data_IF_778754121077
#
_entry.id   IF_778754121077
#
_cell.length_a   1.000
_cell.length_b   1.000
_cell.length_c   1.000
_cell.angle_alpha   90.00
_cell.angle_beta   90.00
_cell.angle_gamma   90.00
#
_symmetry.space_group_name_H-M   'P 1'
#
loop_
_entity.id
_entity.type
_entity.pdbx_description
1 polymer ?
#
# COMPACT_ATOMS: atom_id res chain seq x y z
N UNK A 1 -26.82 25.19 21.34
CA UNK A 1 -27.27 24.72 20.11
C UNK A 1 -27.67 23.31 20.39
N UNK A 2 -29.47 23.20 19.63
CA UNK A 2 -29.96 21.96 19.84
C UNK A 2 -29.00 20.86 19.29
N UNK A 3 -28.52 19.89 19.74
CA UNK A 3 -28.28 18.89 19.22
C UNK A 3 -29.66 17.59 18.26
N UNK A 4 -29.39 18.03 17.13
CA UNK A 4 -30.39 17.48 15.93
C UNK A 4 -30.37 15.57 16.11
N UNK A 5 -30.87 14.65 16.86
CA UNK A 5 -30.56 13.88 17.36
C UNK A 5 -30.70 12.70 16.14
N UNK A 6 -30.90 13.18 14.74
CA UNK A 6 -31.40 11.82 14.26
C UNK A 6 -30.32 12.34 13.30
N UNK A 7 -29.19 12.93 13.01
CA UNK A 7 -28.28 13.07 12.17
C UNK A 7 -27.07 12.03 12.30
N UNK A 8 -26.66 11.48 11.43
CA UNK A 8 -25.41 10.81 11.62
C UNK A 8 -23.93 11.34 11.98
N UNK A 9 -23.11 11.53 12.52
CA UNK A 9 -22.12 12.19 12.85
C UNK A 9 -21.24 11.60 12.23
N UNK A 10 -20.48 12.45 11.24
CA UNK A 10 -18.92 11.88 10.52
C UNK A 10 -17.32 12.61 11.01
N UNK A 11 -16.58 12.81 11.17
CA UNK A 11 -15.45 12.46 11.53
C UNK A 11 -15.03 13.20 10.45
N UNK A 12 -14.16 14.22 10.16
CA UNK A 12 -13.54 13.87 8.58
C UNK A 12 -11.96 14.28 8.53
N UNK A 13 -10.90 13.11 8.33
CA UNK A 13 -9.26 13.87 8.46
C UNK A 13 -9.18 14.95 7.61
N UNK A 14 -9.14 16.29 8.03
CA UNK A 14 -8.64 17.64 7.23
C UNK A 14 -7.06 17.76 7.37
N UNK A 15 -6.60 17.17 5.81
CA UNK A 15 -4.95 18.07 6.17
C UNK A 15 -4.72 18.85 5.73
N UNK A 16 -5.68 20.12 5.38
CA UNK A 16 -5.87 21.27 4.68
C UNK A 16 -4.79 21.43 3.40
N UNK A 17 -5.57 20.23 2.66
CA UNK A 17 -5.10 19.98 1.24
C UNK A 17 -7.10 20.25 0.46
N UNK A 18 -6.95 20.36 -0.83
CA UNK A 18 -8.24 19.93 -1.33
C UNK A 18 -9.12 18.94 -1.27
N UNK A 19 -8.48 17.90 -1.30
CA UNK A 19 -9.24 16.52 -1.64
C UNK A 19 -10.74 16.26 0.18
N UNK A 20 -9.43 16.33 0.94
CA UNK A 20 -10.04 16.61 2.24
C UNK A 20 -11.30 17.45 3.00
N UNK A 21 -10.85 18.92 2.17
CA UNK A 21 -11.61 19.56 2.31
C UNK A 21 -13.06 19.52 1.77
N UNK A 22 -13.14 19.18 0.47
CA UNK A 22 -14.50 18.67 -0.55
C UNK A 22 -14.71 17.68 -0.15
N UNK A 23 -13.96 17.09 0.61
CA UNK A 23 -14.70 15.79 1.08
C UNK A 23 -15.53 16.09 2.49
N UNK A 24 -15.08 16.83 3.08
CA UNK A 24 -16.33 17.86 4.30
C UNK A 24 -17.08 18.29 3.05
N UNK A 25 -16.77 19.38 2.55
CA UNK A 25 -17.99 19.97 2.09
C UNK A 25 -19.04 18.91 1.30
N UNK A 26 -19.09 18.07 0.65
CA UNK A 26 -19.49 17.49 0.23
C UNK A 26 -20.73 16.49 1.60
N UNK A 27 -20.02 16.05 2.67
CA UNK A 27 -20.67 15.14 3.16
C UNK A 27 -21.54 16.59 4.65
N UNK A 28 -21.22 17.85 4.33
CA UNK A 28 -22.06 18.83 4.65
C UNK A 28 -23.05 18.89 3.92
N UNK A 29 -23.15 19.00 2.80
CA UNK A 29 -24.37 19.13 1.71
C UNK A 29 -25.07 18.47 1.80
N UNK A 30 -24.59 16.74 1.93
CA UNK A 30 -25.56 15.66 2.47
C UNK A 30 -26.38 15.71 3.45
N UNK A 31 -25.86 16.71 4.39
CA UNK A 31 -26.65 16.89 5.64
C UNK A 31 -26.20 15.90 7.03
N UNK A 32 -24.78 15.34 6.77
CA UNK A 32 -24.20 14.92 8.12
C UNK A 32 -24.25 15.98 9.31
N UNK A 33 -23.74 15.59 10.71
CA UNK A 33 -22.79 16.23 11.87
C UNK A 33 -21.63 15.88 11.41
N UNK A 34 -21.29 17.40 10.68
CA UNK A 34 -19.65 16.99 10.37
C UNK A 34 -19.21 17.60 11.19
N UNK A 35 -17.62 16.79 11.46
CA UNK A 35 -17.02 17.07 12.27
C UNK A 35 -15.28 16.83 11.54
N UNK A 36 -14.38 18.20 11.99
CA UNK A 36 -13.10 18.38 11.42
C UNK A 36 -11.99 17.74 11.86
N UNK A 37 -11.06 16.79 11.86
CA UNK A 37 -10.35 16.45 12.53
C UNK A 37 -8.55 16.49 11.90
N UNK A 38 -7.78 16.81 12.55
CA UNK A 38 -6.22 17.41 11.63
C UNK A 38 -5.41 17.01 12.56
N UNK A 39 -4.62 15.84 12.38
CA UNK A 39 -3.38 15.30 12.97
C UNK A 39 -2.21 15.70 12.61
N UNK A 40 -1.61 15.75 14.34
CA UNK A 40 -0.06 16.63 14.16
C UNK A 40 0.87 15.09 13.82
N UNK A 41 1.61 15.10 12.78
CA UNK A 41 2.97 13.77 12.50
C UNK A 41 3.95 14.45 12.81
N UNK A 42 4.55 13.71 13.12
CA UNK A 42 6.12 14.08 13.08
C UNK A 42 6.53 14.54 12.10
N UNK A 43 7.34 15.47 11.69
CA UNK A 43 8.15 15.55 10.35
C UNK A 43 9.86 15.84 11.42
N UNK A 44 10.34 15.73 10.17
CA UNK A 44 11.96 16.06 10.43
C UNK A 44 12.10 17.63 11.35
N UNK A 45 12.90 17.52 12.26
CA UNK A 45 12.93 18.83 12.61
C UNK A 45 14.51 19.07 11.95
N UNK A 46 14.63 20.60 11.99
CA UNK A 46 15.77 21.74 11.75
C UNK A 46 16.64 21.39 10.33
N UNK A 47 15.54 21.02 9.05
CA UNK A 47 16.35 21.17 7.83
C UNK A 47 16.47 22.96 7.10
N UNK A 48 16.65 24.05 8.23
CA UNK A 48 16.75 25.34 7.87
C UNK A 48 15.27 26.16 7.65
N UNK A 49 15.68 27.61 7.18
CA UNK A 49 14.43 28.07 7.19
C UNK A 49 13.82 27.97 5.67
N UNK A 50 14.27 27.50 5.05
CA UNK A 50 13.61 27.19 3.74
C UNK A 50 13.17 25.72 3.36
N UNK A 51 13.47 25.07 4.45
CA UNK A 51 12.24 23.71 4.52
C UNK A 51 10.98 23.77 5.38
N UNK A 52 9.76 23.32 4.54
CA UNK A 52 8.68 23.03 5.43
C UNK A 52 9.28 22.54 6.10
N UNK A 53 8.39 23.16 7.79
CA UNK A 53 7.94 22.03 8.92
C UNK A 53 7.27 21.31 8.18
N UNK A 54 7.09 20.20 8.13
CA UNK A 54 6.17 18.88 7.47
C UNK A 54 5.51 19.00 6.50
N UNK A 55 5.42 18.75 5.27
CA UNK A 55 4.73 18.99 4.13
C UNK A 55 3.27 18.41 4.38
N UNK A 56 2.85 17.82 4.99
CA UNK A 56 1.53 17.41 5.57
C UNK A 56 0.85 17.96 6.59
N UNK A 57 1.57 19.00 7.61
CA UNK A 57 1.33 19.40 8.84
C UNK A 57 2.11 20.77 9.14
N UNK A 58 1.94 21.58 8.03
CA UNK A 58 2.67 23.03 8.04
C UNK A 58 1.57 23.68 8.72
N UNK A 59 2.33 25.16 9.34
CA UNK A 59 1.47 25.70 10.03
C UNK A 59 0.27 26.56 9.15
N UNK A 60 0.82 26.85 7.81
CA UNK A 60 0.08 26.79 6.64
C UNK A 60 -1.28 26.13 6.64
N UNK A 61 -0.85 24.44 6.36
CA UNK A 61 -1.88 23.47 6.18
C UNK A 61 -3.42 23.55 7.57
N UNK A 62 -2.48 23.84 8.90
CA UNK A 62 -3.84 23.53 10.00
C UNK A 62 -4.67 25.30 9.61
N UNK A 63 -3.62 26.32 9.15
CA UNK A 63 -4.49 27.47 9.43
C UNK A 63 -5.68 27.48 7.79
N UNK A 64 -5.32 26.14 6.81
CA UNK A 64 -6.13 26.09 5.49
C UNK A 64 -7.21 25.67 6.21
N UNK A 65 -7.00 24.40 7.22
CA UNK A 65 -7.99 23.47 7.32
C UNK A 65 -9.10 23.95 8.62
N UNK A 66 -8.18 24.85 9.57
CA UNK A 66 -9.34 25.96 10.56
C UNK A 66 -10.35 26.46 9.56
N UNK A 67 -9.53 27.47 8.30
CA UNK A 67 -10.55 28.20 7.63
C UNK A 67 -11.77 27.60 6.69
N UNK A 68 -11.39 26.29 5.84
CA UNK A 68 -12.13 25.60 5.30
C UNK A 68 -13.00 24.82 6.60
N UNK A 69 -12.99 24.44 7.75
CA UNK A 69 -13.86 24.30 8.79
C UNK A 69 -14.65 25.57 9.17
N UNK A 70 -14.03 26.52 9.45
CA UNK A 70 -14.84 27.84 9.59
C UNK A 70 -16.35 28.44 8.40
N UNK A 71 -15.73 28.23 7.12
CA UNK A 71 -16.11 28.21 6.01
C UNK A 71 -17.70 27.75 5.87
N UNK A 72 -17.41 26.33 6.46
CA UNK A 72 -18.52 24.74 6.45
C UNK A 72 -19.51 25.04 7.76
N UNK A 73 -18.82 25.92 8.71
CA UNK A 73 -19.70 25.72 10.07
C UNK A 73 -19.34 24.84 10.89
N UNK A 74 -18.23 24.11 10.90
CA UNK A 74 -18.37 22.54 11.23
C UNK A 74 -16.95 22.93 12.32
N UNK A 75 -17.33 22.07 13.39
CA UNK A 75 -15.86 22.08 14.92
C UNK A 75 -15.01 21.47 14.27
N UNK A 76 -13.68 21.80 14.71
CA UNK A 76 -12.65 21.23 14.09
C UNK A 76 -11.38 20.89 15.52
N UNK A 77 -10.66 19.95 15.19
CA UNK A 77 -9.97 19.48 16.64
C UNK A 77 -8.76 19.10 15.79
N UNK A 78 -7.71 19.45 16.50
CA UNK A 78 -6.41 18.85 16.43
C UNK A 78 -6.14 17.81 17.23
N UNK A 79 -5.28 17.05 16.96
CA UNK A 79 -4.77 15.30 17.72
C UNK A 79 -3.47 15.65 17.34
N UNK A 80 -2.61 15.58 18.53
CA UNK A 80 -1.01 15.46 18.61
C UNK A 80 -1.06 13.98 18.52
N UNK A 81 0.00 13.40 17.49
CA UNK A 81 0.20 11.86 17.21
C UNK A 81 1.20 11.61 16.84
N UNK A 82 2.65 12.76 17.18
CA UNK A 82 3.78 13.08 16.81
C UNK A 82 4.64 11.53 17.44
N UNK A 83 4.27 11.21 18.28
CA UNK A 83 5.22 10.50 19.18
C UNK A 83 5.29 9.10 18.61
N UNK A 84 3.79 8.83 18.61
CA UNK A 84 3.30 7.38 17.90
C UNK A 84 3.42 7.37 16.63
N UNK A 85 3.28 8.42 15.38
CA UNK A 85 3.77 8.15 14.39
C UNK A 85 4.93 7.83 14.10
N UNK A 86 6.54 8.82 14.84
CA UNK A 86 7.71 8.40 15.11
C UNK A 86 7.70 6.88 15.14
N UNK A 87 7.31 6.23 15.58
CA UNK A 87 7.17 5.30 16.68
C UNK A 87 6.79 4.07 15.34
N UNK A 88 5.83 4.28 15.28
CA UNK A 88 5.01 3.52 14.24
C UNK A 88 5.51 3.57 12.77
N UNK A 89 5.82 4.92 12.16
CA UNK A 89 5.58 4.88 10.84
C UNK A 89 7.53 5.40 10.39
N UNK A 90 7.71 6.01 11.21
CA UNK A 90 9.20 6.54 10.66
C UNK A 90 9.83 5.33 11.35
N UNK A 91 9.35 4.27 12.48
CA UNK A 91 11.03 3.48 12.66
C UNK A 91 10.32 2.47 11.68
N UNK A 92 9.23 1.95 11.79
CA UNK A 92 9.06 1.28 10.15
C UNK A 92 10.06 1.76 9.23
N UNK A 93 10.08 2.67 8.24
CA UNK A 93 10.74 3.30 7.58
C UNK A 93 12.13 2.80 7.47
N UNK A 94 12.37 3.03 8.69
CA UNK A 94 13.92 2.99 9.30
C UNK A 94 14.22 1.69 9.04
N UNK A 95 13.72 1.08 9.64
CA UNK A 95 14.08 -0.88 10.28
C UNK A 95 13.71 -1.28 8.87
N UNK A 96 12.52 -1.18 7.68
CA UNK A 96 12.70 -1.86 7.02
C UNK A 96 13.55 -1.81 5.54
N UNK A 97 14.57 -0.52 6.03
CA UNK A 97 15.37 -0.46 4.93
C UNK A 97 16.75 -0.85 5.49
N UNK A 98 16.96 -1.25 6.96
CA UNK A 98 18.21 -1.46 7.40
C UNK A 98 17.93 -3.20 7.49
N UNK A 99 17.47 -3.83 6.83
CA UNK A 99 17.04 -5.08 6.71
C UNK A 99 16.90 -5.31 4.77
N UNK A 100 17.60 -4.39 4.21
CA UNK A 100 17.09 -4.24 2.87
C UNK A 100 16.04 -4.31 2.28
N UNK A 101 15.03 -4.23 2.81
CA UNK A 101 13.51 -3.65 1.96
C UNK A 101 13.40 -2.93 1.46
N UNK A 102 12.39 -2.26 0.92
CA UNK A 102 12.02 -1.56 0.35
C UNK A 102 10.45 -1.06 0.82
N UNK A 103 9.73 -0.05 2.05
CA UNK A 103 8.74 -0.24 2.81
C UNK A 103 7.79 0.69 1.81
N UNK A 104 6.61 0.51 1.89
CA UNK A 104 5.79 1.90 1.91
C UNK A 104 4.91 2.22 3.23
N UNK A 105 5.75 3.05 3.30
CA UNK A 105 4.55 3.70 4.93
C UNK A 105 3.89 4.57 4.93
N UNK A 106 2.76 4.51 3.42
CA UNK A 106 1.62 4.90 2.95
C UNK A 106 0.64 3.85 3.71
N UNK A 107 0.76 2.47 3.21
CA UNK A 107 0.47 1.20 3.36
C UNK A 107 0.26 1.53 5.12
N UNK A 108 1.40 1.32 5.87
CA UNK A 108 1.40 1.24 7.13
C UNK A 108 0.72 2.12 7.95
N UNK A 109 1.00 3.65 7.59
CA UNK A 109 0.13 4.85 7.91
C UNK A 109 -1.36 4.86 8.30
N UNK A 110 -1.91 4.02 7.51
CA UNK A 110 -3.30 4.05 6.75
C UNK A 110 -3.75 2.95 7.79
N UNK A 111 -3.08 1.97 7.78
CA UNK A 111 -3.35 0.64 8.40
C UNK A 111 -3.41 1.57 10.38
N UNK A 112 -2.51 1.71 10.94
CA UNK A 112 -1.38 2.28 12.16
C UNK A 112 -2.63 3.41 12.34
N UNK A 113 -2.36 4.31 11.76
CA UNK A 113 -2.28 5.95 12.29
C UNK A 113 -4.34 6.19 11.61
N UNK A 114 -4.43 6.21 10.30
CA UNK A 114 -5.78 6.64 9.96
C UNK A 114 -6.92 5.95 10.18
N UNK A 115 -6.96 4.44 9.92
CA UNK A 115 -7.80 3.82 10.16
C UNK A 115 -7.96 2.70 11.25
N UNK A 116 -6.84 3.06 12.26
CA UNK A 116 -6.94 2.44 13.70
C UNK A 116 -6.69 3.58 15.01
N UNK A 117 -5.88 4.83 14.63
CA UNK A 117 -5.71 5.45 15.89
C UNK A 117 -6.46 6.35 15.90
N UNK A 118 -7.06 6.99 14.42
CA UNK A 118 -7.72 8.27 14.24
C UNK A 118 -9.57 7.60 13.84
N UNK A 119 -9.71 6.52 13.39
CA UNK A 119 -10.77 5.84 13.63
C UNK A 119 -11.49 5.32 14.79
N UNK A 120 -10.41 5.38 15.85
CA UNK A 120 -10.87 5.01 17.22
C UNK A 120 -10.86 6.27 18.29
N UNK A 121 -10.27 7.23 17.65
CA UNK A 121 -10.81 8.93 18.24
C UNK A 121 -11.74 9.52 17.50
N UNK A 122 -12.53 9.02 16.63
CA UNK A 122 -13.59 9.24 15.58
C UNK A 122 -14.60 8.44 16.57
N UNK A 123 -14.46 7.56 16.91
CA UNK A 123 -16.04 6.72 17.36
C UNK A 123 -16.19 7.10 18.67
N UNK A 124 -15.08 7.76 19.53
CA UNK A 124 -14.99 8.03 20.90
C UNK A 124 -15.63 9.66 21.07
N UNK A 125 -15.80 10.17 19.70
CA UNK A 125 -16.56 11.60 19.94
C UNK A 125 -18.04 11.33 19.17
N UNK A 126 -18.66 9.88 19.34
CA UNK A 126 -19.78 9.50 19.08
C UNK A 126 -19.98 9.86 17.38
N UNK A 127 -18.75 9.46 16.89
CA UNK A 127 -18.81 9.42 15.50
C UNK A 127 -19.49 8.36 14.77
N UNK A 128 -19.84 8.24 13.96
CA UNK A 128 -20.41 6.51 13.01
C UNK A 128 -19.90 6.74 11.73
N UNK A 129 -18.79 7.61 11.52
CA UNK A 129 -18.22 7.28 10.49
C UNK A 129 -16.68 7.93 10.35
N UNK A 130 -15.32 7.83 10.14
CA UNK A 130 -14.39 8.43 9.48
C UNK A 130 -14.46 8.99 8.01
N UNK A 131 -14.51 9.38 7.54
CA UNK A 131 -14.16 10.28 6.58
C UNK A 131 -13.25 10.81 5.88
N UNK A 132 -12.18 10.51 5.19
CA UNK A 132 -11.34 10.88 4.22
C UNK A 132 -10.82 11.30 2.96
N UNK A 133 -10.41 12.25 2.09
CA UNK A 133 -10.39 12.52 0.72
C UNK A 133 -9.58 11.52 0.26
N UNK A 134 -9.87 10.15 0.75
CA UNK A 134 -9.02 9.17 -0.33
C UNK A 134 -9.62 9.13 -1.96
N UNK A 135 -9.25 8.63 -2.74
CA UNK A 135 -9.48 8.59 -4.09
C UNK A 135 -9.75 6.92 -3.93
N UNK A 136 -11.03 6.57 -3.52
CA UNK A 136 -11.05 5.08 -3.68
C UNK A 136 -12.79 5.16 -3.29
N UNK A 137 -13.70 3.44 -3.21
CA UNK A 137 -14.84 3.87 -3.29
C UNK A 137 -15.32 2.62 -1.97
N UNK A 138 -16.19 2.66 -1.78
CA UNK A 138 -16.78 1.48 -0.54
C UNK A 138 -18.15 1.26 -0.87
N UNK A 139 -18.35 -0.11 -1.17
CA UNK A 139 -19.73 -0.56 -1.83
C UNK A 139 -20.45 -1.43 -0.87
N UNK A 140 -21.33 -1.43 0.01
CA UNK A 140 -22.22 -1.87 0.58
C UNK A 140 -22.84 -3.36 -0.23
N UNK A 141 -22.38 -4.67 -0.35
CA UNK A 141 -23.45 -5.85 -1.51
C UNK A 141 -23.97 -6.62 -0.28
N UNK A 142 -24.72 -7.43 0.05
CA UNK A 142 -25.48 -8.75 0.18
C UNK A 142 -24.18 -9.31 0.92
N UNK A 143 -23.29 -9.41 0.27
CA UNK A 143 -22.02 -9.77 0.94
C UNK A 143 -20.91 -9.54 1.72
N UNK A 144 -21.47 -8.29 2.38
CA UNK A 144 -20.75 -7.09 3.46
C UNK A 144 -20.12 -6.22 2.19
N UNK A 145 -18.81 -5.55 2.60
CA UNK A 145 -18.04 -4.83 2.26
C UNK A 145 -17.38 -4.20 0.86
N UNK A 146 -17.41 -3.91 0.08
CA UNK A 146 -16.13 -3.88 -0.99
C UNK A 146 -15.37 -2.49 -1.12
N UNK A 147 -14.05 -2.62 -0.93
CA UNK A 147 -13.22 -1.51 -1.86
C UNK A 147 -13.20 -1.55 -3.24
N UNK A 148 -13.84 -0.56 -3.50
CA UNK A 148 -12.93 -0.27 -5.12
C UNK A 148 -12.32 0.54 -5.46
N UNK A 149 -12.05 0.92 -6.91
CA UNK A 149 -11.11 1.75 -7.14
C UNK A 149 -11.95 2.91 -7.42
N UNK A 150 -10.62 4.12 -7.03
CA UNK A 150 -11.92 5.38 -7.45
C UNK A 150 -11.57 5.68 -8.97
N UNK A 151 -12.91 6.45 -9.12
CA UNK A 151 -13.36 6.45 -10.73
C UNK A 151 -11.78 7.06 -11.55
N UNK A 152 -10.50 8.32 -10.79
CA UNK A 152 -10.12 8.29 -11.94
C UNK A 152 -8.91 7.33 -11.53
N UNK A 153 -8.73 6.72 -12.33
CA UNK A 153 -7.20 6.24 -12.44
C UNK A 153 -5.75 6.10 -12.16
N UNK A 154 -5.31 7.42 -12.40
CA UNK A 154 -4.14 8.41 -11.72
C UNK A 154 -4.34 8.72 -10.64
N UNK A 155 -5.49 8.62 -9.85
CA UNK A 155 -5.41 9.30 -8.20
C UNK A 155 -5.96 8.15 -7.59
N UNK A 156 -6.47 6.66 -7.91
CA UNK A 156 -6.99 5.58 -7.26
C UNK A 156 -6.03 4.93 -6.12
N UNK A 157 -6.79 5.26 -4.59
CA UNK A 157 -5.75 5.29 -3.83
C UNK A 157 -6.14 3.61 -2.95
N UNK A 158 -6.93 3.09 -4.00
CA UNK A 158 -7.31 1.60 -3.26
C UNK A 158 -5.95 0.63 -2.51
N UNK A 159 -5.01 0.67 -3.52
CA UNK A 159 -3.76 0.13 -3.18
C UNK A 159 -3.30 0.33 -2.46
N UNK A 160 -3.64 1.51 -1.39
CA UNK A 160 -2.83 1.49 -0.17
C UNK A 160 -3.66 0.96 1.20
N UNK A 161 -5.25 1.15 0.63
CA UNK A 161 -6.11 1.02 2.20
C UNK A 161 -6.48 -0.40 1.85
N UNK A 162 -5.93 -1.36 0.99
CA UNK A 162 -6.03 -2.69 0.80
C UNK A 162 -6.21 -3.42 2.34
N UNK A 163 -5.29 -2.63 3.46
CA UNK A 163 -5.40 -3.10 4.57
C UNK A 163 -6.10 -2.60 5.89
N UNK A 164 -7.86 -2.18 5.14
CA UNK A 164 -8.96 -2.48 5.88
C UNK A 164 -9.58 -3.84 5.81
N UNK A 165 -10.63 -4.26 6.78
CA UNK A 165 -11.29 -5.06 6.98
C UNK A 165 -12.52 -4.75 6.78
N UNK A 166 -13.15 -5.67 6.82
CA UNK A 166 -14.85 -5.70 7.24
C UNK A 166 -16.01 -4.76 7.83
N UNK A 167 -14.96 -4.70 9.18
CA UNK A 167 -15.45 -3.68 10.38
C UNK A 167 -15.10 -2.48 10.02
N UNK A 168 -13.97 -2.36 9.64
CA UNK A 168 -13.44 -0.79 8.92
C UNK A 168 -13.79 -0.40 7.82
N UNK A 169 -14.31 -1.11 7.22
CA UNK A 169 -14.49 -0.95 5.85
C UNK A 169 -16.24 -0.73 5.72
N UNK A 170 -17.18 -1.17 7.00
CA UNK A 170 -18.31 -0.79 7.77
C UNK A 170 -18.13 0.70 8.08
N UNK A 171 -17.28 1.20 8.37
CA UNK A 171 -17.15 2.71 9.49
C UNK A 171 -16.48 3.86 8.75
N UNK A 172 -16.30 3.80 7.75
CA UNK A 172 -15.61 4.46 6.59
C UNK A 172 -16.02 4.92 5.69
N UNK A 173 -15.76 6.27 5.34
CA UNK A 173 -16.17 6.96 4.21
C UNK A 173 -15.26 7.96 3.42
N UNK A 174 -15.52 7.48 1.84
CA UNK A 174 -14.52 8.24 0.91
C UNK A 174 -15.58 8.89 0.07
N UNK A 175 -15.75 9.75 0.41
CA UNK A 175 -16.72 10.81 -0.93
C UNK A 175 -16.43 11.27 -2.07
N UNK A 176 -14.91 11.73 -2.18
CA UNK A 176 -14.41 11.92 -3.32
C UNK A 176 -13.97 10.67 -4.33
N UNK A 177 -14.58 9.60 -4.38
CA UNK A 177 -14.20 8.56 -4.47
C UNK A 177 -14.70 7.95 -6.13
N UNK A 178 -16.08 8.96 -6.16
CA UNK A 178 -16.84 8.89 -7.72
C UNK A 178 -16.20 10.21 -8.30
N UNK A 179 -15.56 11.26 -8.41
CA UNK A 179 -15.14 12.14 -8.92
C UNK A 179 -13.41 11.87 -9.28
N UNK A 180 -13.16 12.54 -10.53
CA UNK A 180 -11.49 12.40 -10.49
C UNK A 180 -11.24 13.61 -10.04
N UNK A 181 -9.52 14.54 -10.16
CA UNK A 181 -9.13 15.44 -9.82
C UNK A 181 -9.65 16.54 -10.49
N UNK A 182 -10.45 16.79 -11.71
CA UNK A 182 -10.47 18.20 -12.04
C UNK A 182 -11.91 18.28 -11.53
N UNK A 183 -12.47 17.49 -11.03
CA UNK A 183 -14.08 17.77 -10.79
C UNK A 183 -13.76 18.09 -9.72
N UNK A 184 -13.03 17.20 -8.57
CA UNK A 184 -12.84 17.82 -7.10
C UNK A 184 -12.34 19.22 -7.19
N UNK A 185 -11.25 19.49 -7.91
CA UNK A 185 -11.25 21.47 -7.92
C UNK A 185 -12.02 22.41 -8.46
N UNK A 186 -12.80 21.91 -9.20
CA UNK A 186 -14.22 22.32 -9.52
C UNK A 186 -15.62 22.88 -8.40
N UNK A 187 -15.46 21.59 -7.70
CA UNK A 187 -16.42 21.52 -6.42
C UNK A 187 -15.53 22.42 -5.22
N UNK A 188 -14.82 22.39 -5.22
CA UNK A 188 -13.90 23.26 -4.59
C UNK A 188 -14.04 24.67 -4.72
N UNK A 189 -14.34 24.82 -5.70
CA UNK A 189 -14.28 26.49 -6.42
C UNK A 189 -16.03 26.45 -6.39
N UNK A 190 -16.83 25.77 -6.46
CA UNK A 190 -18.32 26.30 -6.19
C UNK A 190 -18.22 26.16 -4.68
N UNK A 191 -17.88 25.29 -4.18
CA UNK A 191 -17.54 25.70 -2.36
C UNK A 191 -17.08 26.83 -2.13
N UNK A 192 -16.14 27.54 -2.88
CA UNK A 192 -15.38 28.63 -2.19
C UNK A 192 -14.64 28.52 -1.39
N UNK A 193 -14.03 27.38 -1.63
CA UNK A 193 -12.90 26.77 -1.33
C UNK A 193 -11.45 27.58 -0.95
N UNK A 194 -11.12 27.86 -0.24
CA UNK A 194 -9.75 28.41 -0.02
C UNK A 194 -8.25 28.06 -0.71
N UNK A 195 -8.50 26.06 -0.73
CA UNK A 195 -7.15 25.47 -1.09
C UNK A 195 -7.32 24.80 -2.59
N UNK A 196 -8.65 25.55 -3.28
CA UNK A 196 -9.07 25.01 -4.37
C UNK A 196 -7.72 25.23 -5.93
N UNK A 197 -6.68 25.90 -5.65
CA UNK A 197 -5.40 26.07 -6.53
C UNK A 197 -4.09 24.96 -5.63
N UNK A 198 -4.49 24.87 -4.56
CA UNK A 198 -3.53 24.34 -3.99
C UNK A 198 -2.73 22.95 -4.74
N UNK A 199 -1.19 22.92 -4.96
CA UNK A 199 -0.55 21.81 -4.62
C UNK A 199 -0.91 20.83 -4.38
N UNK A 200 -0.29 19.80 -4.20
CA UNK A 200 -0.54 18.28 -3.70
C UNK A 200 0.80 17.98 -3.27
N UNK A 201 1.33 17.21 -2.01
CA UNK A 201 2.17 16.34 -1.82
C UNK A 201 2.09 15.38 -2.40
N UNK A 202 3.35 14.74 -3.10
CA UNK A 202 3.93 13.63 -3.70
C UNK A 202 5.00 12.95 -2.91
N UNK A 203 5.71 13.22 -1.78
CA UNK A 203 7.02 12.37 -1.35
C UNK A 203 6.04 12.21 -0.05
N UNK A 204 7.25 11.58 0.76
CA UNK A 204 7.01 10.92 1.95
C UNK A 204 6.66 12.25 3.13
N UNK A 205 5.94 12.15 3.78
CA UNK A 205 5.10 13.30 4.85
C UNK A 205 5.98 13.56 5.63
N UNK A 206 6.74 12.77 6.10
CA UNK A 206 7.71 13.37 7.22
C UNK A 206 9.12 14.01 7.38
N UNK A 207 9.37 13.96 5.95
CA UNK A 207 10.72 14.24 5.47
C UNK A 207 10.69 15.67 4.67
N UNK A 208 12.02 16.55 5.27
CA UNK A 208 12.31 18.09 5.47
C UNK A 208 12.19 18.18 3.20
N UNK A 209 13.32 17.97 2.74
CA UNK A 209 13.94 18.03 2.03
C UNK A 209 13.12 17.05 0.66
N UNK A 210 12.81 16.29 0.90
CA UNK A 210 12.46 14.89 0.01
C UNK A 210 13.40 13.40 -0.08
N UNK A 211 14.56 13.87 0.50
CA UNK A 211 15.84 12.94 -0.07
C UNK A 211 15.33 11.52 1.25
N UNK A 212 15.16 10.99 0.91
CA UNK A 212 15.14 9.59 2.42
C UNK A 212 16.40 8.84 2.18
N UNK A 213 17.62 9.12 1.62
CA UNK A 213 18.65 9.06 1.45
C UNK A 213 19.75 9.37 2.55
N UNK A 214 19.70 10.83 2.51
CA UNK A 214 20.29 11.62 3.31
C UNK A 214 19.59 11.31 4.68
N UNK A 215 18.32 11.17 5.05
CA UNK A 215 17.33 10.68 5.84
C UNK A 215 17.86 9.93 6.85
N UNK A 216 18.13 8.77 5.61
CA UNK A 216 18.28 7.32 6.70
C UNK A 216 20.13 7.27 6.94
N UNK A 217 20.84 8.40 6.23
CA UNK A 217 22.38 8.14 7.04
C UNK A 217 22.46 8.85 8.20
N UNK A 218 21.37 9.91 8.22
CA UNK A 218 21.22 10.48 9.51
C UNK A 218 20.51 9.92 10.75
N UNK A 219 19.40 9.23 10.71
CA UNK A 219 18.60 8.09 11.30
C UNK A 219 19.16 6.73 11.20
N UNK A 220 19.57 6.10 10.12
CA UNK A 220 20.04 4.52 10.87
C UNK A 220 21.62 4.93 10.65
N UNK A 221 22.49 4.23 11.56
CA UNK A 221 24.01 3.77 11.25
C UNK A 221 23.92 2.51 10.17
N UNK A 222 23.16 2.08 10.15
CA UNK A 222 23.18 0.42 9.37
C UNK A 222 22.99 0.63 8.08
N UNK A 223 22.59 2.23 8.05
CA UNK A 223 22.17 2.55 6.42
C UNK A 223 23.00 2.54 5.37
N UNK A 224 24.41 3.17 5.99
CA UNK A 224 25.21 3.74 5.67
C UNK A 224 26.41 2.90 5.42
N UNK A 225 26.34 1.67 5.41
CA UNK A 225 27.52 0.31 5.53
C UNK A 225 27.78 0.32 4.24
N UNK A 226 29.30 0.46 3.55
CA UNK A 226 29.67 0.20 2.50
C UNK A 226 30.03 -1.39 2.31
N UNK A 227 29.22 -1.50 1.29
CA UNK A 227 30.12 -3.28 1.32
C UNK A 227 30.46 -3.59 -0.72
N UNK A 228 30.31 -4.63 -0.83
CA UNK A 228 30.68 -5.00 -2.05
C UNK A 228 29.57 -5.10 -3.00
N UNK A 229 29.84 -4.75 -4.19
CA UNK A 229 28.81 -4.80 -5.75
C UNK A 229 29.50 -6.06 -6.38
N UNK A 230 28.46 -6.97 -6.29
CA UNK A 230 29.24 -8.64 -6.92
C UNK A 230 28.20 -8.81 -8.01
N UNK A 231 28.34 -9.46 -9.11
CA UNK A 231 27.65 -9.89 -10.13
C UNK A 231 27.06 -11.31 -9.70
N UNK A 232 26.13 -11.77 -10.40
CA UNK A 232 25.26 -13.40 -10.01
C UNK A 232 26.19 -14.20 -10.28
N UNK A 233 27.70 -14.46 -10.47
CA UNK A 233 28.44 -15.44 -10.45
C UNK A 233 29.41 -14.67 -9.27
N UNK A 234 29.71 -13.92 -8.52
CA UNK A 234 30.37 -13.62 -7.42
C UNK A 234 30.97 -12.80 -7.93
N UNK A 235 31.79 -12.32 -8.82
CA UNK A 235 32.62 -11.15 -9.61
C UNK A 235 32.40 -9.73 -8.72
N UNK A 236 33.41 -9.52 -8.26
CA UNK A 236 32.81 -8.00 -7.37
C UNK A 236 33.83 -6.92 -8.57
N UNK A 237 32.69 -5.75 -8.96
CA UNK A 237 33.05 -4.77 -9.87
C UNK A 237 33.16 -3.56 -9.02
N UNK A 238 33.25 -3.50 -7.65
CA UNK A 238 33.26 -2.38 -6.68
C UNK A 238 32.48 -2.33 -5.65
N UNK A 239 32.15 -1.30 -4.95
CA UNK A 239 32.03 -0.52 -3.56
C UNK A 239 30.56 -0.21 -3.55
N UNK A 240 29.45 -0.11 -2.79
CA UNK A 240 28.31 0.40 -2.86
C UNK A 240 28.51 1.50 -1.76
N UNK A 241 27.39 2.42 -1.50
CA UNK A 241 27.65 3.48 -0.35
C UNK A 241 26.69 2.61 0.91
N UNK A 242 25.85 1.92 0.70
CA UNK A 242 24.67 1.16 1.40
C UNK A 242 23.76 0.85 0.76
N UNK A 243 23.62 -0.66 1.10
CA UNK A 243 22.30 -1.58 0.54
C UNK A 243 20.81 -0.67 0.19
N UNK A 244 20.40 0.64 1.49
CA UNK A 244 19.08 0.76 1.59
C UNK A 244 19.26 2.19 0.08
N UNK A 245 20.31 2.73 -0.43
CA UNK A 245 20.08 3.76 -1.25
C UNK A 245 20.18 2.96 -2.33
N UNK A 246 20.12 2.08 -2.94
CA UNK A 246 19.50 0.77 -4.27
C UNK A 246 17.77 0.56 -4.04
N UNK A 247 17.63 -0.11 -5.39
CA UNK A 247 16.04 -0.44 -5.61
C UNK A 247 16.74 -1.66 -6.56
N UNK A 248 16.10 -2.25 -6.05
CA UNK A 248 15.62 -3.66 -7.11
C UNK A 248 15.42 -3.29 -8.86
N UNK A 249 16.11 -3.25 -9.66
CA UNK A 249 15.50 -3.39 -10.81
C UNK A 249 16.75 -1.80 -11.39
N UNK A 250 17.53 -0.81 -10.42
CA UNK A 250 18.19 0.28 -10.47
C UNK A 250 19.00 0.10 -11.42
N UNK A 251 19.18 1.29 -12.39
CA UNK A 251 20.18 1.18 -13.50
C UNK A 251 21.25 2.10 -13.20
N UNK A 252 20.53 3.42 -12.76
CA UNK A 252 21.46 4.16 -12.60
C UNK A 252 22.48 4.62 -11.17
N UNK A 253 23.40 5.53 -11.07
CA UNK A 253 23.47 5.58 -9.65
C UNK A 253 24.34 4.49 -9.37
N UNK A 254 25.00 3.67 -9.96
CA UNK A 254 25.89 2.17 -9.04
C UNK A 254 27.27 2.61 -9.02
N UNK A 255 27.76 3.88 -9.35
CA UNK A 255 29.12 3.45 -9.12
C UNK A 255 30.29 2.76 -10.38
N UNK A 256 29.85 1.79 -11.06
CA UNK A 256 30.58 1.04 -11.34
C UNK A 256 30.83 0.89 -13.23
N UNK A 257 31.93 0.65 -13.51
CA UNK A 257 31.86 0.62 -14.97
C UNK A 257 31.68 -1.03 -16.26
N UNK A 258 31.03 -1.14 -16.33
CA UNK A 258 30.77 -2.22 -16.86
C UNK A 258 30.59 -2.47 -18.68
N UNK A 259 30.68 -3.58 -19.59
CA UNK A 259 30.30 -4.09 -20.94
C UNK A 259 29.04 -3.51 -21.05
N UNK A 260 28.42 -4.08 -20.48
CA UNK A 260 27.07 -3.98 -20.70
C UNK A 260 26.34 -3.38 -19.69
N UNK A 261 24.37 -2.59 -19.48
CA UNK A 261 24.10 -2.34 -18.77
C UNK A 261 24.06 -3.19 -17.89
N UNK A 262 24.06 -2.82 -16.41
CA UNK A 262 23.72 -3.58 -15.57
C UNK A 262 22.33 -3.10 -14.81
N UNK A 263 22.09 -3.58 -13.69
CA UNK A 263 20.87 -3.32 -12.95
C UNK A 263 21.10 -4.23 -11.75
N UNK A 264 20.17 -3.52 -10.53
CA UNK A 264 20.17 -3.90 -8.78
C UNK A 264 19.17 -5.56 -8.87
N UNK A 265 19.62 -6.58 -9.26
CA UNK A 265 19.17 -8.12 -9.13
C UNK A 265 18.52 -8.31 -7.30
N UNK A 266 19.57 -8.02 -6.64
CA UNK A 266 18.93 -8.22 -5.23
C UNK A 266 20.13 -7.45 -3.99
N UNK A 267 19.78 -7.57 -3.43
CA UNK A 267 20.44 -7.31 -2.00
C UNK A 267 20.51 -8.64 -0.79
N UNK A 268 21.79 -8.41 -1.01
CA UNK A 268 22.30 -9.26 0.11
C UNK A 268 22.29 -8.96 1.45
N UNK A 269 21.88 -8.93 2.02
CA UNK A 269 21.67 -8.33 3.69
C UNK A 269 22.97 -9.35 4.42
N UNK A 270 22.81 -10.67 4.15
CA UNK A 270 23.92 -11.05 5.28
C UNK A 270 25.20 -11.06 4.85
N UNK A 271 25.63 -10.61 3.80
CA UNK A 271 26.94 -10.38 3.39
C UNK A 271 27.18 -8.90 2.89
N UNK A 272 25.98 -8.33 3.16
CA UNK A 272 26.30 -6.74 2.61
C UNK A 272 26.66 -6.70 1.43
N UNK A 273 26.11 -7.47 0.48
CA UNK A 273 26.36 -7.13 -1.35
C UNK A 273 25.07 -7.08 -1.89
N UNK A 274 25.24 -5.89 -3.00
CA UNK A 274 24.60 -5.38 -3.81
C UNK A 274 24.84 -6.07 -4.91
N UNK A 275 23.54 -7.25 -5.12
CA UNK A 275 23.84 -7.89 -6.61
C UNK A 275 23.54 -7.33 -7.90
N UNK A 276 24.59 -7.71 -8.91
CA UNK A 276 23.73 -6.30 -10.03
C UNK A 276 24.07 -7.65 -11.69
N UNK A 277 23.26 -7.64 -12.61
CA UNK A 277 23.96 -8.00 -13.23
C UNK A 277 22.75 -7.48 -14.76
N UNK A 278 22.29 -8.67 -15.92
CA UNK A 278 21.67 -8.01 -17.18
C UNK A 278 20.35 -7.98 -16.78
N UNK A 279 19.83 -7.29 -17.66
CA UNK A 279 17.94 -6.71 -17.16
C UNK A 279 17.63 -8.29 -17.61
N UNK A 280 18.19 -9.26 -18.74
CA UNK A 280 17.17 -10.59 -18.40
C UNK A 280 16.97 -11.53 -17.24
N UNK A 281 18.20 -11.37 -16.39
CA UNK A 281 17.93 -11.70 -15.03
C UNK A 281 16.78 -11.31 -13.67
N UNK A 282 16.38 -9.96 -14.13
CA UNK A 282 15.10 -9.96 -13.20
C UNK A 282 13.92 -9.93 -12.64
N UNK A 283 14.06 -10.56 -14.50
CA UNK A 283 12.58 -10.77 -14.44
C UNK A 283 11.85 -12.20 -13.28
N UNK A 284 10.64 -12.26 -12.89
CA UNK A 284 10.27 -12.98 -11.89
C UNK A 284 9.06 -13.72 -12.17
N UNK A 285 8.39 -14.99 -12.40
CA UNK A 285 6.97 -15.28 -12.79
C UNK A 285 6.28 -15.65 -11.45
N UNK A 286 7.15 -15.70 -10.01
CA UNK A 286 6.70 -15.81 -9.06
C UNK A 286 6.73 -14.74 -7.59
N UNK A 287 5.80 -14.82 -7.06
CA UNK A 287 5.97 -13.78 -5.58
C UNK A 287 5.28 -14.26 -4.82
N UNK A 288 5.87 -14.02 -3.84
CA UNK A 288 5.19 -14.73 -2.15
C UNK A 288 5.29 -13.00 -1.35
N UNK A 289 3.43 -13.05 -1.03
CA UNK A 289 3.03 -12.05 -0.76
C UNK A 289 2.88 -12.34 1.04
N UNK A 290 3.08 -11.80 2.28
CA UNK A 290 3.11 -12.22 3.95
C UNK A 290 2.14 -10.81 4.16
N UNK A 291 1.91 -11.33 5.62
CA UNK A 291 0.56 -10.51 5.93
C UNK A 291 -0.43 -10.06 5.04
N UNK A 292 -0.81 -10.98 4.21
CA UNK A 292 -1.96 -10.82 3.19
C UNK A 292 -3.34 -10.65 4.20
N UNK A 293 -4.05 -9.67 3.84
CA UNK A 293 -5.30 -8.69 4.20
C UNK A 293 -6.46 -9.61 3.44
N UNK A 294 -7.28 -10.56 2.92
CA UNK A 294 -8.28 -10.73 2.11
C UNK A 294 -9.98 -9.74 2.70
N UNK A 295 -9.90 -8.79 1.89
CA UNK A 295 -11.18 -7.70 1.86
C UNK A 295 -12.48 -8.53 2.19
N UNK A 296 -12.81 -9.52 1.41
CA UNK A 296 -13.92 -10.59 2.22
C UNK A 296 -13.98 -10.93 3.35
N UNK A 297 -12.79 -10.73 3.90
CA UNK A 297 -12.25 -11.28 5.33
C UNK A 297 -12.30 -12.82 5.47
N UNK A 298 -12.34 -13.72 4.21
CA UNK A 298 -12.08 -15.13 4.19
C UNK A 298 -11.12 -15.13 3.08
N UNK A 299 -9.95 -15.96 2.93
CA UNK A 299 -9.30 -16.40 1.30
C UNK A 299 -10.45 -17.04 0.88
N UNK A 300 -9.89 -17.45 -0.41
CA UNK A 300 -10.50 -17.88 -1.39
C UNK A 300 -10.07 -19.43 -1.27
N UNK A 301 -10.89 -20.68 -1.45
CA UNK A 301 -10.68 -21.97 -1.36
C UNK A 301 -9.49 -22.08 -2.67
N UNK A 302 -9.78 -21.67 -3.93
CA UNK A 302 -9.45 -22.13 -5.14
C UNK A 302 -8.29 -21.02 -5.46
N UNK A 303 -7.63 -21.34 -6.43
CA UNK A 303 -6.74 -20.38 -7.04
C UNK A 303 -7.26 -19.46 -8.09
N UNK A 304 -7.47 -18.48 -7.96
CA UNK A 304 -8.26 -17.02 -8.52
C UNK A 304 -7.36 -16.23 -9.53
N UNK A 305 -8.04 -16.00 -10.86
CA UNK A 305 -7.49 -14.68 -11.70
C UNK A 305 -7.24 -13.60 -10.65
N UNK A 306 -6.44 -12.95 -10.76
CA UNK A 306 -6.25 -11.21 -10.57
C UNK A 306 -5.33 -10.50 -11.31
N UNK A 307 -5.40 -9.00 -11.14
CA UNK A 307 -5.04 -8.40 -11.68
C UNK A 307 -4.15 -7.87 -10.35
N UNK A 308 -2.66 -8.11 -10.55
CA UNK A 308 -1.73 -7.62 -9.25
C UNK A 308 -1.05 -6.33 -9.58
N UNK A 309 -1.50 -5.34 -8.80
CA UNK A 309 -0.28 -4.46 -8.29
C UNK A 309 1.05 -4.46 -7.70
N UNK A 310 2.18 -4.37 -7.79
CA UNK A 310 3.23 -4.97 -7.28
C UNK A 310 4.26 -3.41 -6.46
N UNK A 311 3.21 -2.14 -7.15
CA UNK A 311 3.70 -0.92 -6.75
C UNK A 311 2.45 -0.04 -6.86
N UNK A 312 2.24 0.95 -5.99
CA UNK A 312 1.15 2.04 -6.18
C UNK A 312 0.83 2.62 -7.62
N UNK A 313 1.93 3.15 -8.72
CA UNK A 313 1.16 3.37 -9.50
C UNK A 313 1.79 2.68 -10.92
N UNK A 314 2.34 1.37 -10.67
CA UNK A 314 1.83 0.34 -11.73
C UNK A 314 0.83 0.21 -11.84
N UNK A 315 0.41 -0.50 -13.62
CA UNK A 315 -0.01 -1.28 -14.01
C UNK A 315 -0.79 -2.48 -13.29
N UNK A 316 -1.85 -2.84 -13.36
CA UNK A 316 -2.20 -4.42 -12.85
C UNK A 316 -1.60 -5.40 -13.86
N UNK A 317 -1.14 -6.05 -13.16
CA UNK A 317 -0.16 -7.92 -13.82
C UNK A 317 -1.03 -8.50 -13.93
N UNK A 318 -1.49 -9.24 -15.29
CA UNK A 318 -2.34 -10.75 -14.91
C UNK A 318 -1.70 -11.95 -14.13
N UNK A 319 -2.37 -12.70 -13.28
CA UNK A 319 -1.65 -13.59 -12.78
C UNK A 319 -2.94 -14.59 -11.78
N UNK A 320 -2.34 -15.36 -11.35
CA UNK A 320 -3.55 -16.42 -10.40
C UNK A 320 -2.98 -16.03 -9.18
N UNK A 321 -3.47 -16.01 -7.96
CA UNK A 321 -3.19 -16.07 -6.79
C UNK A 321 -3.86 -17.06 -6.22
N UNK A 322 -3.04 -17.71 -5.35
CA UNK A 322 -3.17 -18.92 -4.62
C UNK A 322 -3.36 -18.30 -2.92
N UNK A 323 -3.87 -18.77 -2.12
CA UNK A 323 -3.70 -18.84 -0.75
C UNK A 323 -2.46 -20.18 -0.11
N UNK A 324 -1.70 -19.89 0.82
CA UNK A 324 -0.82 -20.71 1.08
C UNK A 324 -1.16 -20.95 2.29
N UNK A 325 -2.18 -20.70 2.98
CA UNK A 325 -2.54 -20.38 4.60
C UNK A 325 -1.44 -19.53 5.62
N UNK A 326 -1.55 -19.14 6.54
CA UNK A 326 -1.19 -18.49 7.71
C UNK A 326 -0.79 -16.66 7.12
N UNK A 327 -1.77 -15.99 6.26
CA UNK A 327 -1.23 -15.09 5.87
C UNK A 327 -0.31 -14.97 4.79
N UNK A 328 -0.51 -16.18 4.31
CA UNK A 328 0.55 -15.69 3.29
C UNK A 328 -0.43 -16.29 1.81
N UNK A 329 0.08 -15.57 0.27
CA UNK A 329 -0.44 -15.92 -0.85
C UNK A 329 0.60 -16.07 -1.78
N UNK A 330 0.58 -16.97 -2.78
CA UNK A 330 0.98 -16.97 -4.22
C UNK A 330 0.68 -16.14 -5.05
N UNK A 331 1.91 -15.80 -5.71
CA UNK A 331 0.90 -15.26 -6.85
C UNK A 331 2.05 -15.61 -8.42
N UNK A 332 1.05 -16.33 -9.09
CA UNK A 332 1.81 -16.67 -10.60
C UNK A 332 1.42 -16.22 -11.14
N UNK A 333 2.25 -15.13 -12.19
CA UNK A 333 2.43 -13.96 -13.58
C UNK A 333 2.39 -15.05 -14.76
N UNK A 334 1.56 -14.78 -15.45
CA UNK A 334 1.72 -14.81 -16.83
C UNK A 334 2.83 -15.05 -17.60
N UNK A 335 2.97 -13.62 -17.32
CA UNK A 335 4.72 -13.41 -18.00
C UNK A 335 5.95 -12.79 -16.94
N UNK A 336 6.69 -12.95 -17.11
CA UNK A 336 7.98 -12.66 -16.35
C UNK A 336 7.93 -11.22 -16.22
N UNK A 337 7.86 -10.53 -14.58
CA UNK A 337 7.64 -8.93 -14.39
C UNK A 337 8.99 -8.70 -13.75
N UNK A 338 8.85 -7.14 -13.97
CA UNK A 338 10.39 -6.82 -13.52
C UNK A 338 10.10 -5.68 -12.18
N UNK A 339 11.15 -5.72 -10.94
CA UNK A 339 10.54 -4.58 -10.08
C UNK A 339 10.33 -5.44 -8.74
N UNK A 340 9.84 -6.77 -9.30
CA UNK A 340 9.06 -6.78 -7.42
C UNK A 340 9.94 -6.75 -6.57
N UNK A 341 9.53 -6.21 -5.25
CA UNK A 341 10.36 -5.70 -4.41
C UNK A 341 10.09 -5.87 -2.94
N UNK A 342 11.15 -6.76 -2.12
CA UNK A 342 10.58 -6.96 -0.97
C UNK A 342 10.15 -5.92 0.02
N UNK A 343 9.10 -5.73 0.82
CA UNK A 343 8.41 -4.79 1.69
C UNK A 343 7.64 -3.55 0.65
N UNK A 344 7.30 -3.65 -0.91
CA UNK A 344 6.26 -3.17 -0.90
C UNK A 344 4.95 -4.11 -0.96
N UNK A 345 4.12 -3.34 -1.58
CA UNK A 345 2.69 -4.27 -1.66
C UNK A 345 2.58 -5.00 -2.49
N UNK A 346 1.50 -6.59 -2.31
CA UNK A 346 0.93 -7.47 -3.72
C UNK A 346 -0.04 -6.95 -3.67
N UNK A 347 -0.86 -6.31 -4.64
CA UNK A 347 -2.44 -5.79 -3.81
C UNK A 347 -3.36 -6.68 -5.42
N UNK A 348 -4.33 -7.32 -5.04
CA UNK A 348 -4.85 -8.17 -5.79
C UNK A 348 -6.45 -7.34 -6.38
N UNK A 349 -6.84 -7.78 -7.63
CA UNK A 349 -8.06 -6.88 -8.72
C UNK A 349 -8.87 -7.53 -9.36
N UNK A 350 -9.79 -7.84 -8.92
CA UNK A 350 -10.98 -8.16 -10.21
C UNK A 350 -11.74 -6.91 -10.64
N UNK A 351 -11.63 -6.64 -11.90
CA UNK A 351 -11.78 -5.31 -11.96
C UNK A 351 -11.30 -3.98 -11.58
N UNK A 352 -12.52 -3.67 -11.27
CA UNK A 352 -12.27 -2.25 -10.04
C UNK A 352 -12.35 -2.93 -8.37
N UNK A 353 -13.02 -3.79 -8.07
CA UNK A 353 -12.79 -4.80 -6.95
C UNK A 353 -11.37 -4.86 -6.04
N UNK A 354 -10.96 -4.30 -5.15
CA UNK A 354 -9.60 -4.46 -4.21
C UNK A 354 -10.48 -5.88 -3.64
N UNK A 355 -9.65 -7.43 -4.22
CA UNK A 355 -9.67 -8.15 -3.55
C UNK A 355 -9.14 -8.36 -1.68
N UNK A 356 -7.91 -8.17 -1.87
CA UNK A 356 -6.84 -7.92 -0.97
C UNK A 356 -5.65 -7.51 -1.18
N UNK A 357 -4.99 -7.95 -0.46
CA UNK A 357 -3.44 -7.63 -0.58
C UNK A 357 -2.37 -8.01 0.79
N UNK A 358 -0.93 -8.04 0.79
CA UNK A 358 -0.43 -8.23 1.27
C UNK A 358 1.36 -7.52 1.25
N UNK A 359 2.39 -7.58 1.56
CA UNK A 359 3.33 -7.08 1.71
C UNK A 359 4.46 -8.54 0.58
N UNK A 360 5.06 -7.98 -0.12
CA UNK A 360 6.28 -8.96 -0.63
C UNK A 360 7.30 -9.03 0.30
N UNK A 361 7.31 -10.68 0.30
CA UNK A 361 8.37 -11.25 0.44
C UNK A 361 9.80 -11.25 0.67
N UNK A 362 10.88 -11.19 1.13
CA UNK A 362 11.83 -11.38 0.57
C UNK A 362 12.43 -12.61 -0.20
N UNK A 363 12.97 -12.36 -1.51
CA UNK A 363 13.65 -13.07 -2.51
C UNK A 363 13.06 -14.78 -2.41
N UNK A 364 11.98 -15.51 -3.13
CA UNK A 364 11.86 -16.71 -3.09
C UNK A 364 12.89 -17.91 -3.11
N UNK A 365 13.52 -18.26 -1.66
CA UNK A 365 14.21 -19.36 -1.41
C UNK A 365 12.80 -20.31 -1.71
N UNK A 366 12.85 -20.92 -2.75
CA UNK A 366 11.85 -22.23 -3.05
C UNK A 366 12.39 -23.23 -2.63
N UNK A 367 12.99 -23.64 -1.33
CA UNK A 367 14.12 -24.46 -0.98
C UNK A 367 14.07 -24.18 1.24
N UNK A 368 13.08 -24.11 1.38
CA UNK A 368 12.82 -24.59 3.04
C UNK A 368 11.61 -24.24 3.34
N UNK A 369 10.89 -25.19 3.14
CA UNK A 369 9.44 -25.42 4.19
C UNK A 369 8.34 -26.24 3.55
N UNK A 370 9.15 -27.20 2.45
CA UNK A 370 8.22 -28.28 1.79
C UNK A 370 9.13 -29.89 1.71
N UNK A 371 9.76 -29.55 3.51
CA UNK A 371 10.22 -30.99 3.69
C UNK A 371 8.88 -31.76 4.92
N UNK A 372 7.71 -31.45 4.52
CA UNK A 372 6.81 -32.01 5.28
C UNK A 372 5.65 -31.87 4.74
N UNK A 373 5.45 -32.50 3.61
CA UNK A 373 4.43 -32.87 2.72
C UNK A 373 4.79 -33.30 1.56
N UNK A 374 5.85 -34.14 1.63
CA UNK A 374 6.17 -34.71 -0.05
C UNK A 374 5.29 -35.98 -0.05
N UNK A 375 4.69 -36.57 0.99
CA UNK A 375 3.74 -37.94 0.82
C UNK A 375 2.28 -37.53 0.71
N UNK A 376 1.22 -36.59 -0.06
CA UNK A 376 0.24 -36.44 -0.66
C UNK A 376 0.24 -35.99 -1.90
N UNK A 377 1.20 -36.49 -3.23
CA UNK A 377 0.87 -36.01 -4.15
C UNK A 377 0.72 -37.30 -5.05
N UNK A 378 1.55 -37.91 -4.63
CA UNK A 378 1.73 -39.53 -5.73
C UNK A 378 -0.09 -40.56 -5.30
N UNK A 379 -0.66 -40.14 -5.15
CA UNK A 379 -2.29 -41.03 -4.63
C UNK A 379 -3.33 -40.74 -5.53
N UNK A 380 -3.27 -40.57 -7.03
CA UNK A 380 -4.01 -40.23 -7.83
C UNK A 380 -3.98 -40.77 -8.91
N UNK A 381 -2.63 -40.94 -9.11
CA UNK A 381 -2.57 -41.90 -10.48
C UNK A 381 -2.04 -43.99 -10.34
N UNK A 382 -3.53 -44.34 -9.96
CA UNK A 382 -3.29 -45.48 -10.42
C UNK A 382 -4.56 -45.80 -9.60
N UNK A 383 -5.68 -46.31 -10.64
CA UNK A 383 -6.58 -47.03 -10.82
C UNK A 383 -7.26 -46.88 -11.74
N UNK A 384 -7.35 -47.60 -13.05
CA UNK A 384 -8.59 -48.07 -13.82
C UNK A 384 -8.44 -48.30 -15.24
N UNK A 385 -7.96 -49.50 -15.29
CA UNK A 385 -8.03 -49.96 -17.02
C UNK A 385 -8.49 -51.18 -16.26
N UNK A 386 -9.88 -51.70 -17.00
CA UNK A 386 -10.32 -53.17 -16.95
C UNK A 386 -10.09 -53.76 -18.62
N UNK A 387 -9.39 -54.74 -18.50
CA UNK A 387 -8.74 -55.56 -19.72
C UNK A 387 -10.67 -56.19 -20.41
N UNK A 388 -10.67 -56.13 -21.49
CA UNK A 388 -11.54 -56.58 -21.74
C UNK A 388 -11.04 -58.24 -22.62
N UNK A 389 -12.27 -58.75 -22.55
CA UNK A 389 -12.00 -60.26 -22.59
C UNK A 389 -13.23 -60.30 -23.49
N UNK A 390 -13.05 -60.76 -24.84
CA UNK A 390 -14.38 -61.09 -25.62
C UNK A 390 -14.65 -62.90 -25.45
N UNK A 391 -15.73 -62.99 -25.36
CA UNK A 391 -16.82 -64.11 -25.99
C UNK A 391 -16.54 -65.44 -25.54
N UNK A 392 -18.21 -65.66 -24.59
CA UNK A 392 -18.30 -66.74 -25.36
C UNK A 392 -20.00 -66.92 -25.49
N UNK A 393 -20.51 -67.18 -26.77
CA UNK A 393 -22.01 -66.96 -27.06
C UNK A 393 -22.93 -68.02 -26.65
N UNK A 394 -24.14 -68.20 -26.48
CA UNK A 394 -24.88 -68.92 -26.42
C UNK A 394 -26.21 -68.70 -27.32
N UNK A 395 -26.53 -69.46 -27.94
CA UNK A 395 -27.64 -69.84 -29.06
C UNK A 395 -28.55 -70.67 -28.94
N UNK A 396 -29.78 -70.16 -29.17
CA UNK A 396 -31.01 -70.46 -29.36
C UNK A 396 -32.08 -70.00 -28.89
N UNK A 397 -32.96 -69.40 -30.05
CA UNK A 397 -33.62 -70.04 -30.71
C UNK A 397 -33.96 -68.30 -32.13
#
# INVERSE_FOLDING_TARGET
MKQNSNKKRVVVAMSGGVDSSVAAALLVEQGYDVVGMMMRLWSEPGIGPAAPANRCCTPDQMADARRVAGLLGIPFYVVDVQDHFRQTIVQFFIDEHANGRTPNPCIECNRQIRFTYLLERALALDANYLATGHYAQVVHTPDGYQLRKGLDPNKDQSYVLHVLDQEKLGQVLFPIGGYTKPEVRELAQKFGLPVASKSESQDLCFLGDGDYRRFLQEYSQKASQPGPILTSSGEELGQHEGLPFYTIGQRKGLGISASVPLFVLRKDVARNALIVGPKSELGQQILIARDVNWLSGRPPQEPIPAQIKIRYKAKGIQGMVVDLGNGRSQVTFHEPVFGVTAGQGAVFYDGDVCLGGGIIADGVNLLEDTATSADSVQAVTAQTTPSLQLADIQVHS
#
